data_IF_374271489597
#
_entry.id   IF_374271489597
#
_cell.length_a   1.000
_cell.length_b   1.000
_cell.length_c   1.000
_cell.angle_alpha   90.00
_cell.angle_beta   90.00
_cell.angle_gamma   90.00
#
_symmetry.space_group_name_H-M   'P 1'
#
loop_
_entity.id
_entity.type
_entity.pdbx_description
1 polymer ?
#
# COMPACT_ATOMS: atom_id res chain seq x y z
N UNK A 1 -0.35 -6.68 -18.99
CA UNK A 1 0.47 -6.48 -17.97
C UNK A 1 0.87 -4.86 -17.37
N UNK A 2 0.17 -4.01 -16.64
CA UNK A 2 0.60 -2.89 -16.39
C UNK A 2 2.27 -2.80 -16.11
N UNK A 3 2.48 -1.31 -16.21
CA UNK A 3 4.23 -0.82 -16.37
C UNK A 3 4.18 -0.29 -15.04
N UNK A 4 2.92 -0.06 -14.17
CA UNK A 4 3.00 0.99 -12.99
C UNK A 4 3.49 0.27 -11.43
N UNK A 5 3.86 0.60 -11.17
CA UNK A 5 4.26 0.31 -9.66
C UNK A 5 2.64 -0.01 -8.86
N UNK A 6 2.43 -1.29 -8.35
CA UNK A 6 0.92 -1.39 -8.08
C UNK A 6 1.07 -1.25 -6.52
N UNK A 7 -0.15 -0.67 -6.12
CA UNK A 7 -0.56 -0.31 -4.70
C UNK A 7 -0.58 -1.82 -3.67
N UNK A 8 0.05 -1.05 -2.53
CA UNK A 8 -0.27 -2.10 -1.11
C UNK A 8 -1.66 -2.40 -0.79
N UNK A 9 -1.70 -3.25 0.23
CA UNK A 9 -2.88 -3.26 0.45
C UNK A 9 -3.52 -2.14 1.83
N UNK A 10 -4.64 -2.08 2.46
CA UNK A 10 -4.78 -1.47 3.77
C UNK A 10 -5.89 -2.14 4.40
N UNK A 11 -5.42 -1.77 5.77
CA UNK A 11 -6.25 -2.54 6.70
C UNK A 11 -7.43 -1.27 7.37
N UNK A 12 -8.70 -1.71 8.04
CA UNK A 12 -9.05 -0.72 9.12
C UNK A 12 -9.92 -1.24 9.73
N UNK A 13 -10.44 -0.49 10.91
CA UNK A 13 -10.84 -1.46 12.08
C UNK A 13 -11.54 -0.52 12.92
N UNK A 14 -12.47 -1.23 13.74
CA UNK A 14 -13.27 -0.22 14.83
C UNK A 14 -13.72 -1.35 16.09
N UNK A 15 -13.64 -0.57 16.86
CA UNK A 15 -14.04 -1.07 18.41
C UNK A 15 -14.70 -0.32 19.23
N UNK A 16 -15.45 -0.55 19.10
CA UNK A 16 -16.94 0.34 19.62
C UNK A 16 -17.11 -0.08 21.86
N UNK A 17 -16.58 0.82 22.74
CA UNK A 17 -16.73 0.85 24.07
C UNK A 17 -18.27 1.01 24.64
N UNK A 18 -18.56 1.10 24.38
CA UNK A 18 -20.35 1.07 24.81
C UNK A 18 -21.12 -0.29 24.03
N UNK A 19 -22.07 0.37 23.83
CA UNK A 19 -23.70 -1.20 22.83
C UNK A 19 -22.82 -1.42 21.56
N UNK A 20 -22.93 -2.51 21.68
CA UNK A 20 -22.89 -2.56 20.12
C UNK A 20 -23.71 -1.39 18.85
N UNK A 21 -22.79 -1.42 18.02
CA UNK A 21 -23.02 -0.24 17.28
C UNK A 21 -23.49 -0.83 15.43
N UNK A 22 -24.92 -0.73 15.50
CA UNK A 22 -25.87 -0.99 13.75
C UNK A 22 -25.28 -0.65 13.32
N UNK A 23 -24.60 0.35 12.83
CA UNK A 23 -23.39 0.76 11.59
C UNK A 23 -22.13 0.20 11.57
N UNK A 24 -21.53 -0.38 12.67
CA UNK A 24 -20.20 -0.41 12.20
C UNK A 24 -19.33 -0.94 10.81
N UNK A 25 -20.46 -1.89 10.44
CA UNK A 25 -20.00 -2.45 9.00
C UNK A 25 -20.10 -1.20 8.21
N UNK A 26 -20.94 -0.18 8.28
CA UNK A 26 -20.80 0.78 7.39
C UNK A 26 -19.65 1.83 7.93
N UNK A 27 -19.10 1.97 9.15
CA UNK A 27 -18.40 2.32 8.94
C UNK A 27 -16.91 2.28 8.95
N UNK A 28 -16.68 0.63 8.84
CA UNK A 28 -15.88 0.28 8.01
C UNK A 28 -15.89 0.60 6.28
N UNK A 29 -16.66 0.12 5.72
CA UNK A 29 -17.03 0.53 4.36
C UNK A 29 -16.24 1.81 4.64
N UNK A 30 -16.80 2.86 4.57
CA UNK A 30 -15.95 4.29 4.59
C UNK A 30 -14.84 4.40 4.86
N UNK A 31 -14.03 3.55 5.90
CA UNK A 31 -13.05 3.96 5.97
C UNK A 31 -11.80 2.43 4.89
N UNK A 32 -12.56 1.78 4.69
CA UNK A 32 -12.26 0.92 3.25
C UNK A 32 -12.52 1.74 2.08
N UNK A 33 -13.47 2.71 1.81
CA UNK A 33 -13.42 3.41 0.84
C UNK A 33 -12.57 4.66 0.46
N UNK A 34 -11.96 5.09 1.88
CA UNK A 34 -10.79 5.74 2.00
C UNK A 34 -9.61 5.50 1.50
N UNK A 35 -9.57 4.02 2.04
CA UNK A 35 -8.33 3.27 1.22
C UNK A 35 -8.33 2.59 0.86
N UNK A 36 -9.03 3.31 -0.49
CA UNK A 36 -9.44 2.45 -2.42
C UNK A 36 -8.06 2.94 -3.00
N UNK A 37 -7.31 3.82 -2.61
CA UNK A 37 -5.95 3.74 -3.45
C UNK A 37 -5.25 3.04 -3.32
N UNK A 38 -5.09 2.38 -1.91
CA UNK A 38 -4.24 1.15 -1.44
C UNK A 38 -4.66 -0.13 -2.44
N UNK A 39 -5.71 -0.86 -2.20
CA UNK A 39 -6.32 -1.97 -3.04
C UNK A 39 -7.45 -1.83 -4.00
N UNK A 40 -7.34 -2.14 -4.93
CA UNK A 40 -8.35 -2.36 -5.71
C UNK A 40 -8.84 -3.66 -6.32
N UNK A 41 -8.26 -4.87 -5.76
CA UNK A 41 -8.38 -6.24 -6.47
C UNK A 41 -9.68 -6.68 -6.23
N UNK A 42 -9.90 -6.90 -4.51
CA UNK A 42 -10.59 -6.85 -3.34
C UNK A 42 -10.62 -6.40 -2.09
N UNK A 43 -11.63 -6.75 -1.42
CA UNK A 43 -12.29 -6.25 -0.59
C UNK A 43 -13.45 -6.82 0.31
N UNK A 44 -13.25 -6.92 1.89
CA UNK A 44 -13.69 -7.63 3.00
C UNK A 44 -13.91 -6.69 4.06
N UNK A 45 -15.09 -7.03 4.93
CA UNK A 45 -15.11 -7.16 6.09
C UNK A 45 -15.42 -7.98 7.16
N UNK A 46 -15.30 -8.24 8.12
CA UNK A 46 -15.58 -9.21 9.38
C UNK A 46 -16.27 -8.60 10.20
N UNK A 47 -17.17 -8.68 10.88
CA UNK A 47 -18.24 -8.23 12.01
C UNK A 47 -18.36 -9.39 13.34
N UNK A 48 -17.93 -8.85 14.29
CA UNK A 48 -18.13 -9.59 15.63
C UNK A 48 -19.41 -9.61 16.35
N UNK A 49 -20.14 -10.15 16.47
CA UNK A 49 -21.39 -10.01 17.08
C UNK A 49 -21.54 -11.08 18.45
N UNK A 50 -20.92 -10.25 19.59
CA UNK A 50 -20.71 -10.97 20.25
C UNK A 50 -20.02 -12.56 20.52
N UNK A 51 -19.32 -12.59 19.95
CA UNK A 51 -18.24 -14.12 19.31
C UNK A 51 -18.69 -14.16 17.95
N UNK A 52 -19.53 -14.12 17.81
CA UNK A 52 -20.27 -15.06 16.54
C UNK A 52 -19.70 -13.98 15.35
N UNK A 53 -18.72 -14.13 14.17
CA UNK A 53 -18.39 -13.55 13.19
C UNK A 53 -18.85 -13.66 12.43
N UNK A 54 -19.36 -12.37 11.55
CA UNK A 54 -20.13 -12.44 9.89
C UNK A 54 -19.18 -11.78 9.73
N UNK A 55 -18.71 -12.06 8.13
CA UNK A 55 -18.18 -11.72 6.79
C UNK A 55 -18.68 -11.41 5.82
N UNK A 56 -18.31 -10.64 4.69
CA UNK A 56 -18.69 -10.61 3.55
C UNK A 56 -17.59 -10.22 2.38
N UNK A 57 -17.15 -10.81 1.83
CA UNK A 57 -16.03 -10.57 1.06
C UNK A 57 -16.20 -10.93 -0.42
N UNK A 58 -15.38 -10.36 -1.80
CA UNK A 58 -15.31 -10.57 -2.98
C UNK A 58 -14.07 -9.91 -4.06
N UNK A 59 -13.78 -9.98 -4.82
CA UNK A 59 -12.66 -9.48 -5.94
C UNK A 59 -13.75 -7.97 -6.37
N UNK A 60 -13.07 -7.03 -6.48
CA UNK A 60 -13.50 -5.50 -6.74
C UNK A 60 -13.21 -4.90 -5.53
N UNK A 61 -13.75 -3.82 -6.48
CA UNK A 61 -13.51 -2.07 -5.63
C UNK A 61 -14.57 -2.62 -4.31
N UNK A 62 -14.44 -1.24 -3.58
CA UNK A 62 -15.22 -1.75 -1.95
C UNK A 62 -16.86 -1.56 -2.56
N UNK A 63 -16.96 -0.31 -3.72
CA UNK A 63 -18.36 0.36 -3.94
C UNK A 63 -18.76 -0.99 -4.77
N UNK A 64 -18.02 -1.81 -5.34
CA UNK A 64 -18.78 -2.90 -6.27
C UNK A 64 -18.94 -4.14 -5.00
N UNK A 65 -18.17 -4.34 -4.32
CA UNK A 65 -17.95 -5.91 -3.21
C UNK A 65 -19.19 -5.21 -2.20
N UNK A 66 -19.23 -4.19 -1.78
CA UNK A 66 -20.69 -3.51 -0.65
C UNK A 66 -21.28 -2.63 -1.12
N UNK A 67 -22.36 -2.96 -1.73
CA UNK A 67 -23.64 -2.69 -2.00
C UNK A 67 -24.68 -2.44 -0.72
N UNK A 68 -25.88 -2.06 -0.49
CA UNK A 68 -26.53 -1.59 0.23
C UNK A 68 -26.96 -3.12 0.98
N UNK A 69 -27.32 -4.26 -0.25
CA UNK A 69 -27.87 -5.24 -0.41
C UNK A 69 -26.94 -6.29 0.64
N UNK A 70 -25.41 -6.14 0.33
CA UNK A 70 -24.36 -7.17 1.20
C UNK A 70 -24.23 -6.22 2.66
N UNK A 71 -23.77 -4.88 2.98
CA UNK A 71 -23.86 -4.35 4.39
C UNK A 71 -24.80 -4.45 5.11
N UNK A 72 -26.07 -4.96 4.39
CA UNK A 72 -27.27 -4.91 5.45
C UNK A 72 -27.27 -6.20 6.01
N UNK A 73 -26.88 -7.22 5.27
CA UNK A 73 -26.39 -8.88 5.78
C UNK A 73 -25.32 -8.98 7.07
N UNK A 74 -24.35 -8.20 6.89
CA UNK A 74 -23.59 -7.76 8.39
C UNK A 74 -24.50 -7.12 9.60
N UNK A 75 -24.35 -8.24 10.43
CA UNK A 75 -24.82 -7.97 11.87
C UNK A 75 -24.24 -6.53 12.63
N UNK A 76 -25.30 -5.97 13.40
CA UNK A 76 -24.57 -4.90 14.55
C UNK A 76 -23.19 -5.17 15.50
N UNK A 77 -22.62 -4.79 15.69
CA UNK A 77 -21.40 -5.10 16.53
C UNK A 77 -20.64 -4.26 16.93
N UNK A 78 -19.80 -4.79 18.06
CA UNK A 78 -18.71 -3.99 18.57
C UNK A 78 -17.26 -3.93 18.25
N UNK A 79 -17.00 -4.97 17.44
CA UNK A 79 -15.75 -5.13 16.72
C UNK A 79 -15.80 -5.26 14.82
N UNK A 80 -15.09 -4.35 14.41
CA UNK A 80 -15.27 -4.90 12.65
C UNK A 80 -13.74 -4.82 12.58
N UNK A 81 -13.52 -5.19 11.50
CA UNK A 81 -12.09 -5.29 10.66
C UNK A 81 -12.75 -5.53 9.28
N UNK A 82 -11.64 -4.42 8.00
CA UNK A 82 -11.66 -4.57 6.68
C UNK A 82 -10.20 -4.40 6.34
N UNK A 83 -10.38 -4.78 4.86
CA UNK A 83 -9.23 -5.20 4.10
C UNK A 83 -9.24 -4.50 3.02
N UNK A 84 -8.66 -3.74 2.13
CA UNK A 84 -8.73 -3.50 0.31
C UNK A 84 -7.07 -4.28 0.08
N UNK A 85 -7.73 -5.01 -0.57
CA UNK A 85 -6.35 -6.25 -1.62
C UNK A 85 -5.54 -5.56 -2.53
N UNK A 86 -4.52 -5.75 -2.60
CA UNK A 86 -3.47 -5.67 -3.90
C UNK A 86 -2.61 -7.13 -3.96
N UNK A 87 -2.95 -8.10 -4.68
CA UNK A 87 -1.96 -9.12 -4.58
C UNK A 87 -0.43 -9.05 -4.58
N UNK A 88 0.05 -9.25 -3.65
CA UNK A 88 1.55 -9.36 -3.13
C UNK A 88 2.21 -10.84 -2.84
N UNK A 89 1.53 -11.77 -2.59
CA UNK A 89 1.73 -12.83 -1.81
C UNK A 89 0.42 -13.58 -2.31
N UNK A 90 0.12 -15.08 -3.21
CA UNK A 90 -1.48 -15.65 -3.53
C UNK A 90 -1.70 -15.02 -4.65
N UNK A 91 -2.37 -15.27 -5.80
CA UNK A 91 -3.10 -14.99 -6.80
C UNK A 91 -4.45 -14.08 -6.80
N UNK A 92 -4.65 -13.18 -7.63
CA UNK A 92 -5.92 -12.35 -7.02
C UNK A 92 -7.81 -13.25 -6.97
N UNK A 93 -7.45 -14.22 -6.51
CA UNK A 93 -8.57 -15.31 -6.04
C UNK A 93 -9.28 -14.77 -5.11
N UNK A 94 -10.43 -14.82 -4.87
CA UNK A 94 -11.55 -15.08 -3.79
C UNK A 94 -10.75 -15.49 -2.10
N UNK A 95 -10.27 -16.50 -2.42
CA UNK A 95 -9.83 -17.37 -1.05
C UNK A 95 -8.84 -16.49 -0.67
N UNK A 96 -8.23 -15.74 -1.45
CA UNK A 96 -7.17 -14.79 -1.01
C UNK A 96 -7.65 -12.98 0.00
N UNK A 97 -8.64 -13.03 -0.24
CA UNK A 97 -9.56 -11.80 0.26
C UNK A 97 -9.41 -11.81 1.53
N UNK A 98 -8.94 -10.70 1.91
CA UNK A 98 -8.62 -10.70 3.65
C UNK A 98 -9.98 -10.05 4.24
N UNK A 99 -10.12 -10.15 4.94
CA UNK A 99 -9.55 -10.66 6.29
C UNK A 99 -9.62 -12.30 6.31
N UNK A 100 -9.00 -12.91 6.55
CA UNK A 100 -8.72 -13.83 7.02
C UNK A 100 -9.32 -14.65 8.48
N UNK A 101 -10.07 -15.73 8.85
CA UNK A 101 -10.53 -16.13 9.50
C UNK A 101 -10.35 -17.42 9.45
N UNK A 102 -10.26 -17.54 11.03
CA UNK A 102 -10.10 -19.37 11.70
C UNK A 102 -10.70 -19.58 13.37
N UNK A 103 -11.08 -20.92 12.70
CA UNK A 103 -11.67 -21.22 14.16
C UNK A 103 -10.56 -22.07 14.77
N UNK A 104 -10.25 -21.76 15.58
CA UNK A 104 -9.91 -22.82 17.06
C UNK A 104 -10.30 -22.85 18.44
N UNK A 105 -9.97 -23.95 19.06
CA UNK A 105 -10.63 -24.32 20.24
C UNK A 105 -10.47 -23.18 21.30
N UNK A 106 -10.14 -22.18 21.34
CA UNK A 106 -10.53 -21.20 22.39
C UNK A 106 -10.70 -19.99 21.88
N UNK A 107 -11.50 -20.03 20.34
CA UNK A 107 -12.48 -19.23 19.49
C UNK A 107 -11.99 -18.57 18.41
N UNK A 108 -12.63 -18.01 17.81
CA UNK A 108 -12.19 -17.46 16.80
C UNK A 108 -11.53 -16.47 16.39
N UNK A 109 -10.58 -16.11 15.62
CA UNK A 109 -9.58 -14.85 14.87
C UNK A 109 -10.04 -14.33 13.64
N UNK A 110 -10.11 -13.71 13.86
CA UNK A 110 -9.92 -12.43 11.90
C UNK A 110 -9.22 -11.53 11.72
N UNK A 111 -8.28 -12.01 10.54
CA UNK A 111 -6.64 -11.18 10.55
C UNK A 111 -6.90 -10.39 9.17
N UNK A 112 -6.48 -8.89 9.22
CA UNK A 112 -6.29 -7.86 8.38
C UNK A 112 -4.59 -7.81 8.08
N UNK A 113 -4.29 -8.27 6.92
CA UNK A 113 -2.77 -7.71 6.94
C UNK A 113 -2.48 -6.37 5.87
N UNK A 114 -1.52 -5.49 5.90
CA UNK A 114 -0.76 -5.07 5.18
C UNK A 114 0.74 -5.54 4.91
N UNK A 115 1.43 -6.21 3.76
CA UNK A 115 2.58 -5.98 3.96
C UNK A 115 2.80 -7.60 3.51
N UNK A 116 4.42 -8.11 3.24
CA UNK A 116 4.74 -9.40 3.30
C UNK A 116 5.48 -10.04 3.71
N UNK A 117 5.64 -11.19 4.59
CA UNK A 117 6.72 -12.05 5.48
C UNK A 117 7.59 -12.60 4.44
N UNK A 118 8.89 -12.48 4.95
CA UNK A 118 10.28 -12.63 3.94
C UNK A 118 10.27 -13.93 4.31
N UNK A 119 9.49 -14.49 5.83
CA UNK A 119 9.89 -15.80 6.03
C UNK A 119 8.73 -16.95 6.01
N UNK A 120 7.55 -15.97 5.33
CA UNK A 120 6.03 -17.19 5.32
C UNK A 120 6.45 -18.76 4.87
N UNK A 121 7.34 -18.51 3.52
CA UNK A 121 7.47 -20.36 3.36
C UNK A 121 7.61 -21.09 4.11
N UNK A 122 9.24 -20.56 5.26
CA UNK A 122 9.46 -21.23 6.08
C UNK A 122 8.75 -21.37 7.45
N UNK A 123 7.56 -21.00 7.38
CA UNK A 123 6.86 -20.70 8.83
C UNK A 123 5.72 -22.43 8.48
N UNK A 124 5.15 -21.97 6.89
CA UNK A 124 4.16 -22.61 6.49
C UNK A 124 4.94 -23.94 6.14
N UNK A 125 5.96 -24.04 6.01
CA UNK A 125 6.47 -25.68 5.52
C UNK A 125 6.85 -26.37 7.14
N UNK A 126 7.25 -25.56 8.14
CA UNK A 126 6.82 -26.11 9.41
C UNK A 126 5.39 -26.74 9.94
N UNK A 127 5.00 -25.65 9.98
CA UNK A 127 3.25 -26.12 10.17
C UNK A 127 2.98 -27.15 9.18
N UNK A 128 3.15 -27.09 7.98
CA UNK A 128 2.68 -28.71 6.86
C UNK A 128 3.10 -29.92 7.75
N UNK A 129 4.13 -30.10 7.61
CA UNK A 129 5.41 -30.57 8.01
C UNK A 129 5.06 -31.39 9.78
N UNK A 130 4.14 -30.48 10.34
CA UNK A 130 2.96 -31.02 11.56
C UNK A 130 1.78 -31.40 11.04
N UNK A 131 1.37 -31.47 10.16
CA UNK A 131 -0.15 -31.94 9.74
C UNK A 131 -1.24 -30.45 9.52
N UNK A 132 -0.90 -29.28 9.57
CA UNK A 132 -1.25 -28.39 9.90
C UNK A 132 -1.93 -27.96 7.57
N UNK A 133 -3.53 -28.23 7.49
CA UNK A 133 -3.67 -27.90 6.05
C UNK A 133 -4.41 -26.54 6.04
N UNK A 134 -3.46 -25.43 4.64
CA UNK A 134 -4.03 -23.99 4.15
C UNK A 134 -4.76 -24.37 3.46
N UNK A 135 -5.58 -23.27 3.07
CA UNK A 135 -6.91 -23.42 2.41
C UNK A 135 -6.77 -21.92 1.64
N UNK A 136 -5.48 -21.10 1.91
CA UNK A 136 -5.45 -19.82 1.23
C UNK A 136 -3.65 -20.07 0.45
N UNK A 137 -3.13 -19.02 -0.72
CA UNK A 137 -1.94 -18.95 -0.51
C UNK A 137 -1.61 -18.15 -0.27
N UNK A 138 -2.28 -17.17 0.94
CA UNK A 138 -1.61 -15.66 1.68
C UNK A 138 -0.69 -16.12 2.30
N UNK A 139 -0.23 -15.34 2.70
CA UNK A 139 1.05 -14.79 4.09
C UNK A 139 0.47 -15.04 5.22
N UNK A 140 -0.99 -14.59 5.23
CA UNK A 140 -1.80 -14.11 6.27
C UNK A 140 -2.31 -15.36 7.02
N UNK A 141 -2.62 -15.93 5.90
CA UNK A 141 -3.23 -17.52 7.21
C UNK A 141 -1.84 -18.47 7.44
N UNK A 142 -0.69 -18.07 6.82
CA UNK A 142 0.64 -18.35 8.03
C UNK A 142 1.19 -17.62 9.23
N UNK A 143 0.57 -16.34 9.04
CA UNK A 143 0.41 -15.42 10.13
C UNK A 143 -0.92 -16.01 11.30
N UNK A 144 -2.04 -16.42 10.82
CA UNK A 144 -3.08 -16.47 11.40
C UNK A 144 -2.91 -17.75 11.89
N UNK A 145 -2.36 -19.22 11.45
CA UNK A 145 -2.21 -20.16 11.81
C UNK A 145 -0.97 -20.04 13.53
N UNK A 146 0.31 -19.12 13.16
CA UNK A 146 1.54 -18.95 13.73
C UNK A 146 0.59 -18.23 15.06
N UNK A 147 -0.40 -17.66 14.94
CA UNK A 147 -0.51 -17.17 16.19
C UNK A 147 -1.43 -17.95 17.10
N UNK A 148 -2.74 -18.82 16.24
CA UNK A 148 -3.12 -19.55 16.81
C UNK A 148 -2.36 -20.90 17.98
N UNK A 149 -1.09 -21.32 16.88
CA UNK A 149 -0.52 -22.12 17.57
C UNK A 149 0.18 -21.50 18.94
N UNK A 150 0.72 -20.57 18.97
CA UNK A 150 1.02 -20.04 20.37
C UNK A 150 0.00 -19.98 21.27
N UNK A 151 -1.28 -19.36 20.78
CA UNK A 151 -2.21 -18.92 22.05
C UNK A 151 -2.91 -19.84 22.29
N UNK A 152 -2.67 -21.34 21.66
CA UNK A 152 -2.88 -23.01 22.39
C UNK A 152 -1.76 -22.74 23.62
N UNK A 153 -0.72 -22.30 23.82
CA UNK A 153 0.47 -22.36 25.21
C UNK A 153 0.23 -20.74 25.65
N UNK A 154 0.03 -19.79 25.43
CA UNK A 154 -0.33 -18.81 26.48
C UNK A 154 -1.64 -18.79 26.74
N UNK A 155 -1.92 -18.11 27.92
CA UNK A 155 -3.31 -17.40 28.13
C UNK A 155 -4.01 -16.46 28.07
N UNK A 156 -3.67 -15.64 27.24
CA UNK A 156 -4.39 -14.40 26.31
C UNK A 156 -3.76 -14.65 24.86
N UNK A 157 -4.65 -13.57 23.99
CA UNK A 157 -4.26 -13.43 22.91
C UNK A 157 -3.17 -12.31 22.45
N UNK A 158 -3.45 -11.62 23.29
CA UNK A 158 -2.22 -10.53 23.17
C UNK A 158 -0.76 -11.05 23.64
N UNK A 159 -0.77 -12.16 24.33
CA UNK A 159 0.70 -13.03 24.88
C UNK A 159 1.15 -14.06 23.46
N UNK A 160 -0.23 -14.36 23.00
CA UNK A 160 -0.29 -15.21 21.93
C UNK A 160 0.55 -14.34 20.29
N UNK A 161 -0.12 -13.47 20.42
CA UNK A 161 0.61 -12.28 19.71
C UNK A 161 1.97 -12.10 19.55
N UNK A 162 2.00 -11.33 20.76
CA UNK A 162 3.63 -10.96 21.05
C UNK A 162 4.56 -11.87 21.14
N UNK A 163 4.36 -12.97 21.55
CA UNK A 163 5.30 -14.87 20.92
C UNK A 163 5.40 -14.90 19.49
N UNK A 164 4.59 -14.65 18.78
CA UNK A 164 4.41 -15.16 17.51
C UNK A 164 5.19 -13.87 16.64
N UNK A 165 5.03 -12.54 16.93
CA UNK A 165 6.30 -11.73 16.62
C UNK A 165 7.65 -11.79 16.65
N UNK A 166 8.04 -12.52 17.59
CA UNK A 166 9.14 -13.11 17.43
C UNK A 166 9.83 -14.00 16.17
N UNK A 167 8.68 -15.04 15.62
CA UNK A 167 9.00 -15.69 14.61
C UNK A 167 8.86 -15.32 13.34
N UNK A 168 8.20 -13.89 13.40
CA UNK A 168 7.80 -13.38 11.94
C UNK A 168 8.78 -12.57 11.67
N UNK A 169 9.38 -12.55 10.19
CA UNK A 169 10.00 -11.82 9.67
C UNK A 169 9.35 -10.96 8.29
N UNK A 170 9.77 -9.37 8.39
CA UNK A 170 9.47 -8.97 6.95
C UNK A 170 8.82 -7.64 7.61
N UNK A 171 7.63 -6.98 6.69
CA UNK A 171 6.60 -6.10 6.62
C UNK A 171 5.62 -6.57 6.89
N UNK A 172 4.81 -5.98 8.62
CA UNK A 172 3.57 -5.92 8.41
C UNK A 172 2.96 -5.24 9.23
N UNK A 173 1.94 -4.74 9.04
CA UNK A 173 0.77 -4.04 9.93
C UNK A 173 -0.98 -4.74 9.96
N UNK A 174 -0.82 -5.19 11.33
CA UNK A 174 -1.94 -6.41 11.63
C UNK A 174 -3.19 -5.68 12.33
N UNK A 175 -4.25 -5.83 11.59
CA UNK A 175 -5.65 -6.12 12.66
C UNK A 175 -5.96 -7.30 12.88
N UNK A 176 -6.39 -7.62 14.33
CA UNK A 176 -6.42 -9.27 14.91
C UNK A 176 -7.72 -8.98 15.85
N UNK A 177 -8.67 -9.50 15.30
CA UNK A 177 -10.14 -9.55 15.95
C UNK A 177 -10.29 -11.03 16.41
N UNK A 178 -10.61 -10.55 17.88
CA UNK A 178 -11.04 -11.93 18.50
C UNK A 178 -12.38 -11.58 19.13
N UNK A 179 -12.91 -12.42 19.97
CA UNK A 179 -14.12 -12.29 20.68
C UNK A 179 -14.43 -11.08 21.37
N UNK A 180 -13.26 -10.46 21.77
CA UNK A 180 -13.35 -9.37 22.71
C UNK A 180 -12.73 -8.15 22.23
N UNK A 181 -11.56 -8.52 21.74
CA UNK A 181 -10.78 -7.58 21.85
C UNK A 181 -10.28 -7.20 19.74
N UNK A 182 -9.83 -6.03 19.77
CA UNK A 182 -9.31 -5.62 18.46
C UNK A 182 -7.51 -5.27 18.81
N UNK A 183 -6.64 -6.12 18.25
CA UNK A 183 -5.60 -5.78 18.44
C UNK A 183 -4.87 -5.78 17.23
N UNK A 184 -3.96 -4.01 16.91
CA UNK A 184 -3.33 -4.01 16.11
C UNK A 184 -1.44 -3.78 16.47
N UNK A 185 -0.84 -4.71 15.78
CA UNK A 185 0.60 -4.99 15.62
C UNK A 185 1.34 -4.14 14.81
N UNK A 186 2.37 -3.63 14.69
CA UNK A 186 3.06 -2.81 13.91
C UNK A 186 4.35 -4.10 13.66
N UNK A 187 5.11 -4.10 12.69
CA UNK A 187 6.23 -4.61 12.84
C UNK A 187 7.07 -3.71 13.32
N UNK A 188 8.26 -4.89 13.93
CA UNK A 188 9.70 -3.62 14.83
C UNK A 188 10.21 -3.25 14.18
N UNK A 189 10.51 -2.54 12.93
CA UNK A 189 10.81 -1.74 11.67
C UNK A 189 10.09 -0.79 10.76
N UNK A 190 8.17 -1.10 11.75
CA UNK A 190 7.78 -0.20 10.97
C UNK A 190 7.37 -0.02 9.55
N UNK A 191 7.58 -1.18 8.54
CA UNK A 191 8.12 -1.37 7.43
C UNK A 191 6.59 -0.39 6.63
N UNK A 192 5.55 -0.85 7.46
CA UNK A 192 4.28 -0.13 6.58
C UNK A 192 3.34 0.57 7.72
N UNK A 193 2.69 1.74 7.53
CA UNK A 193 1.97 2.55 8.04
C UNK A 193 1.04 2.00 8.73
N UNK A 194 0.60 2.27 10.46
CA UNK A 194 -0.40 1.84 10.98
C UNK A 194 -0.48 3.35 12.09
N UNK A 195 -1.77 3.78 12.50
CA UNK A 195 -2.55 4.08 13.40
C UNK A 195 -3.51 4.57 14.00
N UNK A 196 -3.95 5.41 14.82
CA UNK A 196 -5.30 4.96 15.68
C UNK A 196 -5.67 6.65 15.66
N UNK A 197 -6.91 6.89 15.70
CA UNK A 197 -7.87 7.69 15.99
C UNK A 197 -8.92 7.04 16.69
N UNK A 198 -9.79 8.13 17.56
CA UNK A 198 -10.69 8.11 18.71
C UNK A 198 -11.95 9.05 17.87
N UNK A 199 -13.55 8.68 18.12
CA UNK A 199 -14.55 9.33 17.46
C UNK A 199 -15.09 9.93 18.87
N UNK A 200 -15.83 10.60 18.32
CA UNK A 200 -16.86 11.41 20.13
C UNK A 200 -17.47 10.83 20.60
N UNK A 201 -17.84 9.27 20.28
CA UNK A 201 -18.69 8.57 21.15
C UNK A 201 -17.80 7.49 21.62
N UNK A 202 -16.45 7.74 21.47
CA UNK A 202 -15.34 6.40 22.38
C UNK A 202 -15.07 5.65 21.71
N UNK A 203 -15.78 5.47 20.05
CA UNK A 203 -15.16 4.20 19.18
C UNK A 203 -13.47 4.33 19.21
N UNK A 204 -12.67 3.48 18.84
CA UNK A 204 -11.49 3.55 18.52
C UNK A 204 -11.52 3.22 17.40
N UNK A 205 -10.95 3.74 16.31
CA UNK A 205 -10.38 3.23 14.77
C UNK A 205 -9.32 3.09 14.61
N UNK A 206 -8.52 1.92 13.90
CA UNK A 206 -7.56 2.07 13.71
C UNK A 206 -6.96 1.83 11.99
N UNK A 207 -6.17 2.18 11.24
CA UNK A 207 -6.22 2.46 9.92
C UNK A 207 -4.43 2.56 9.23
N UNK A 208 -4.86 2.00 8.38
CA UNK A 208 -3.42 1.67 7.84
C UNK A 208 -2.93 3.92 7.45
N UNK A 209 -3.71 4.70 7.22
CA UNK A 209 -3.21 6.16 7.29
C UNK A 209 -4.38 6.67 7.92
N UNK A 210 -4.27 8.16 7.81
CA UNK A 210 -4.47 9.10 9.25
C UNK A 210 -6.02 9.56 8.13
N UNK A 211 -5.63 9.53 6.45
CA UNK A 211 -7.10 9.95 5.61
C UNK A 211 -8.11 8.80 6.40
N UNK A 212 -7.90 8.19 6.25
CA UNK A 212 -8.71 7.32 6.82
C UNK A 212 -9.95 7.31 8.34
N UNK A 213 -8.97 7.76 9.11
CA UNK A 213 -9.61 7.74 10.34
C UNK A 213 -10.34 9.43 10.73
N UNK A 214 -9.60 10.15 9.38
CA UNK A 214 -10.49 11.43 9.06
C UNK A 214 -11.80 11.38 8.25
N UNK A 215 -11.82 10.31 7.34
CA UNK A 215 -12.65 10.29 6.58
C UNK A 215 -14.10 9.44 7.42
N UNK A 216 -13.90 8.87 8.41
CA UNK A 216 -15.34 8.57 9.60
C UNK A 216 -15.18 9.47 10.73
N UNK A 217 -14.78 10.66 10.73
CA UNK A 217 -14.91 11.71 11.92
C UNK A 217 -14.22 11.12 13.35
N UNK A 218 -13.59 10.65 12.50
CA UNK A 218 -12.58 10.03 14.02
C UNK A 218 -11.41 11.17 14.49
N UNK A 219 -10.93 11.04 14.98
CA UNK A 219 -9.86 11.93 15.80
C UNK A 219 -8.35 11.49 15.75
N UNK A 220 -7.79 11.99 15.04
CA UNK A 220 -6.27 11.32 15.26
C UNK A 220 -5.99 11.24 16.72
N UNK A 221 -4.90 10.08 16.78
CA UNK A 221 -4.42 10.01 18.44
C UNK A 221 -2.91 9.85 18.46
N UNK A 222 -2.21 9.55 17.35
CA UNK A 222 -0.91 8.82 16.86
C UNK A 222 -0.76 7.61 15.76
N UNK A 223 0.32 7.78 15.14
CA UNK A 223 0.99 5.92 14.99
C UNK A 223 1.02 5.41 15.71
N UNK A 224 0.76 4.35 15.24
CA UNK A 224 1.29 2.85 15.91
C UNK A 224 2.67 2.69 16.01
N UNK A 225 3.98 3.01 16.88
CA UNK A 225 5.15 2.68 16.94
C UNK A 225 5.68 1.34 16.46
N UNK A 226 7.02 1.25 15.54
CA UNK A 226 7.96 0.21 15.51
C UNK A 226 7.65 -0.71 16.33
N UNK A 227 7.04 -1.76 16.46
CA UNK A 227 7.67 -3.46 17.08
C UNK A 227 6.02 -3.40 18.22
N UNK A 228 5.11 -1.94 18.56
CA UNK A 228 4.13 -1.66 18.95
C UNK A 228 3.15 -3.07 18.90
N UNK A 229 2.26 -3.57 19.85
CA UNK A 229 1.19 -3.74 19.79
C UNK A 229 0.08 -3.12 20.75
N UNK A 230 -0.86 -2.69 19.92
CA UNK A 230 -2.37 -2.35 21.03
C UNK A 230 -3.47 -3.31 21.08
N UNK A 231 -3.41 -2.91 21.91
CA UNK A 231 -5.09 -3.96 22.53
C UNK A 231 -6.01 -3.07 22.88
N UNK A 232 -6.93 -2.95 21.95
CA UNK A 232 -8.28 -2.39 22.29
C UNK A 232 -9.20 -3.41 23.03
N UNK A 233 -10.01 -3.09 24.17
CA UNK A 233 -11.23 -4.23 25.00
C UNK A 233 -11.66 -2.79 25.51
N UNK A 234 -12.72 -3.30 26.13
CA UNK A 234 -13.81 -2.57 27.58
C UNK A 234 -12.97 -1.38 28.22
N UNK A 235 -11.64 -2.44 28.80
CA UNK A 235 -11.24 -1.53 29.90
C UNK A 235 -10.31 -0.57 29.44
N UNK A 236 -9.79 -0.05 27.71
CA UNK A 236 -9.47 0.92 27.38
C UNK A 236 -8.54 0.52 26.50
N UNK A 237 -6.81 0.93 26.38
CA UNK A 237 -6.19 0.68 25.28
C UNK A 237 -4.93 0.59 25.82
N UNK A 238 -4.68 -0.61 25.48
CA UNK A 238 -3.01 -1.55 26.70
C UNK A 238 -1.91 -1.01 25.52
N UNK A 239 -1.07 -0.37 25.96
CA UNK A 239 0.25 -0.55 25.02
C UNK A 239 1.04 -1.81 25.58
N UNK A 240 2.08 -2.19 24.38
CA UNK A 240 2.66 -3.69 24.49
C UNK A 240 3.94 -2.98 23.59
N UNK A 241 5.08 -2.85 24.39
CA UNK A 241 6.55 -2.09 23.56
C UNK A 241 7.64 -2.86 23.95
N UNK A 242 7.15 -4.75 23.93
CA UNK A 242 8.89 -5.16 23.91
C UNK A 242 9.15 -5.55 22.60
N UNK A 243 8.81 -5.62 21.38
CA UNK A 243 9.03 -5.63 20.53
C UNK A 243 9.84 -3.98 19.90
N UNK A 244 9.72 -2.81 20.83
CA UNK A 244 9.88 -1.66 20.42
C UNK A 244 11.41 -1.57 20.50
N UNK A 245 11.91 -0.54 19.63
CA UNK A 245 13.64 -0.39 19.33
C UNK A 245 14.53 -1.49 19.93
N UNK A 246 14.11 -2.98 18.46
CA UNK A 246 14.67 -3.91 19.10
C UNK A 246 15.25 -4.14 17.59
N UNK A 247 15.29 -3.16 16.14
CA UNK A 247 15.71 -2.93 15.40
C UNK A 247 15.48 -1.52 14.73
N UNK A 248 16.06 -1.43 13.54
CA UNK A 248 16.34 0.37 13.36
C UNK A 248 15.14 0.26 12.27
N UNK A 249 14.29 1.24 12.64
CA UNK A 249 13.16 1.50 11.74
C UNK A 249 14.21 1.83 9.86
N UNK A 250 12.98 1.16 9.77
CA UNK A 250 12.70 1.19 7.77
C UNK A 250 11.30 1.49 7.15
N UNK A 251 10.68 2.53 7.23
CA UNK A 251 9.56 2.88 7.00
C UNK A 251 10.15 2.58 5.71
N UNK A 252 8.61 1.63 4.56
CA UNK A 252 8.76 1.84 3.25
C UNK A 252 8.95 3.55 2.46
N UNK A 253 10.27 4.11 2.25
CA UNK A 253 10.33 5.36 1.39
C UNK A 253 8.84 5.43 0.51
N UNK A 254 8.74 4.58 0.02
CA UNK A 254 7.79 4.94 -1.62
C UNK A 254 6.70 4.86 -0.59
N UNK A 255 6.13 4.78 0.51
CA UNK A 255 4.76 5.13 1.12
C UNK A 255 4.72 7.07 0.93
N UNK A 256 6.02 7.73 0.81
CA UNK A 256 5.89 9.20 0.68
C UNK A 256 5.72 9.44 -0.55
N UNK A 257 6.74 8.56 -1.40
CA UNK A 257 6.60 9.28 -2.83
C UNK A 257 5.30 8.66 -3.50
N UNK A 258 4.47 7.33 -3.44
CA UNK A 258 3.36 7.08 -3.97
C UNK A 258 2.29 6.37 -3.31
N UNK A 259 2.57 5.67 -2.33
CA UNK A 259 1.84 5.11 -1.79
C UNK A 259 0.25 5.63 -1.09
N UNK A 260 1.11 6.28 -0.36
CA UNK A 260 0.14 7.15 0.47
C UNK A 260 -0.69 8.50 -0.29
N UNK A 261 -1.97 8.61 0.33
CA UNK A 261 -2.95 10.00 0.06
C UNK A 261 -1.93 11.20 0.53
N UNK A 262 -1.74 12.10 -0.29
CA UNK A 262 -1.49 13.65 -0.18
C UNK A 262 -1.89 14.26 1.24
N UNK A 263 -2.88 13.43 1.69
CA UNK A 263 -3.77 14.42 2.87
C UNK A 263 -3.11 13.32 4.16
N UNK A 264 -2.46 12.44 4.22
CA UNK A 264 -2.09 11.60 4.92
C UNK A 264 -1.02 12.23 5.40
N UNK A 265 -0.73 11.65 7.01
CA UNK A 265 0.17 12.22 8.50
C UNK A 265 0.72 10.74 8.19
N UNK A 266 1.87 10.55 8.22
CA UNK A 266 2.35 8.85 9.09
C UNK A 266 3.62 9.62 9.63
N UNK A 267 3.99 8.53 10.81
CA UNK A 267 5.15 8.92 11.93
C UNK A 267 5.38 10.69 11.67
N UNK A 268 4.50 11.12 11.67
CA UNK A 268 4.49 12.51 12.14
C UNK A 268 5.08 13.81 10.78
N UNK A 269 4.78 12.63 9.81
CA UNK A 269 5.41 13.86 8.98
C UNK A 269 4.68 13.74 7.42
N UNK A 270 4.00 15.02 7.13
CA UNK A 270 2.77 14.83 6.11
C UNK A 270 3.39 14.50 4.49
N UNK A 271 2.49 13.76 4.07
CA UNK A 271 2.92 13.56 2.50
C UNK A 271 2.63 14.14 1.49
N UNK A 272 2.14 15.24 1.62
CA UNK A 272 2.27 16.71 0.45
C UNK A 272 3.52 17.47 1.03
N UNK A 273 4.12 17.45 2.20
CA UNK A 273 5.44 18.42 2.38
C UNK A 273 6.72 17.19 1.92
N UNK A 274 6.26 16.29 1.90
CA UNK A 274 7.45 15.04 1.68
C UNK A 274 7.68 15.11 0.53
N UNK A 275 6.58 15.48 -0.48
CA UNK A 275 6.54 14.88 -1.82
C UNK A 275 6.98 16.65 -2.54
N UNK A 276 6.36 18.15 -1.88
CA UNK A 276 7.10 19.14 -2.22
C UNK A 276 8.46 19.08 -1.80
N UNK A 277 8.73 18.70 -0.96
CA UNK A 277 10.62 18.63 -0.94
C UNK A 277 11.01 17.81 -1.77
N UNK A 278 10.80 16.43 -2.15
CA UNK A 278 11.09 15.94 -3.69
C UNK A 278 11.20 16.81 -4.92
N UNK A 279 10.22 17.32 -4.74
CA UNK A 279 9.96 18.41 -6.15
C UNK A 279 11.21 19.74 -5.89
N UNK A 280 11.30 20.20 -4.66
CA UNK A 280 12.74 21.29 -4.56
C UNK A 280 13.82 20.57 -4.87
N UNK A 281 14.18 19.28 -4.64
CA UNK A 281 15.28 18.69 -4.73
C UNK A 281 15.53 18.25 -5.98
N UNK A 282 14.98 17.90 -6.58
CA UNK A 282 14.46 17.96 -8.30
C UNK A 282 14.78 19.00 -9.25
N UNK A 283 14.48 20.33 -8.63
CA UNK A 283 14.52 21.52 -9.30
C UNK A 283 16.09 21.65 -9.52
N UNK A 284 16.99 21.30 -8.00
CA UNK A 284 18.15 22.08 -7.70
C UNK A 284 18.93 21.07 -8.46
N UNK A 285 18.34 19.50 -8.69
CA UNK A 285 19.39 19.03 -8.91
C UNK A 285 19.71 18.31 -10.52
N UNK A 286 18.42 19.08 -11.12
CA UNK A 286 18.05 18.48 -12.44
C UNK A 286 17.51 19.68 -12.91
N UNK A 287 17.90 21.04 -13.02
CA UNK A 287 17.17 21.86 -13.53
C UNK A 287 16.66 21.73 -15.29
N UNK A 288 15.78 22.76 -15.55
CA UNK A 288 15.32 23.03 -17.02
C UNK A 288 15.17 23.95 -17.69
N UNK A 289 15.30 24.29 -18.65
CA UNK A 289 15.00 25.71 -19.13
C UNK A 289 13.69 25.14 -20.39
N UNK A 290 12.37 25.46 -19.10
CA UNK A 290 11.00 25.23 -19.69
C UNK A 290 10.37 26.33 -19.28
N UNK A 291 8.73 26.29 -19.92
CA UNK A 291 8.16 27.45 -20.22
C UNK A 291 6.92 26.89 -19.13
N UNK A 292 6.48 25.77 -18.48
CA UNK A 292 5.93 25.19 -17.58
C UNK A 292 5.95 24.11 -16.67
N UNK A 293 5.81 23.86 -15.48
CA UNK A 293 6.10 22.46 -15.06
C UNK A 293 4.21 22.02 -14.99
N UNK A 294 4.30 20.89 -15.25
CA UNK A 294 3.09 19.88 -14.71
C UNK A 294 3.44 18.50 -14.05
N UNK A 295 2.35 17.91 -13.72
CA UNK A 295 2.39 16.23 -12.81
C UNK A 295 1.51 15.60 -13.65
N UNK A 296 2.27 14.38 -13.40
CA UNK A 296 1.71 13.08 -13.48
C UNK A 296 0.39 13.00 -13.06
N UNK A 297 -0.94 12.99 -12.69
CA UNK A 297 -2.05 12.90 -11.56
C UNK A 297 -2.02 11.57 -11.01
N UNK A 298 -1.81 11.23 -9.49
CA UNK A 298 -2.29 11.68 -8.99
C UNK A 298 -1.19 12.35 -8.20
N UNK A 299 0.23 11.25 -7.66
CA UNK A 299 1.11 11.42 -6.95
C UNK A 299 1.98 12.41 -7.50
N UNK A 300 2.43 12.47 -8.85
CA UNK A 300 3.36 13.69 -9.47
C UNK A 300 2.71 15.22 -9.31
N UNK A 301 1.47 15.24 -8.50
CA UNK A 301 1.28 16.71 -8.38
C UNK A 301 1.78 17.59 -7.19
N UNK A 302 2.23 16.59 -6.54
CA UNK A 302 3.04 17.87 -5.37
C UNK A 302 3.99 18.19 -5.34
N UNK A 303 4.82 16.50 -6.09
CA UNK A 303 6.47 17.09 -6.75
C UNK A 303 6.47 18.29 -7.64
N UNK A 304 5.47 18.27 -8.66
CA UNK A 304 5.68 18.90 -9.69
C UNK A 304 5.76 20.56 -9.06
N UNK A 305 4.37 20.78 -7.97
CA UNK A 305 4.39 21.84 -7.21
C UNK A 305 5.70 22.30 -7.00
N UNK A 306 6.59 21.42 -5.78
CA UNK A 306 7.64 21.69 -5.58
C UNK A 306 8.68 22.17 -5.76
N UNK A 307 8.47 21.59 -7.32
CA UNK A 307 9.65 21.77 -8.92
C UNK A 307 9.36 23.42 -9.40
N UNK A 308 8.26 23.53 -9.39
CA UNK A 308 7.32 24.81 -9.90
C UNK A 308 8.12 25.83 -8.95
N UNK A 309 7.77 25.77 -7.52
CA UNK A 309 8.19 26.89 -6.27
C UNK A 309 10.01 27.09 -6.44
N UNK A 310 10.92 25.97 -6.73
CA UNK A 310 12.35 26.38 -6.31
C UNK A 310 12.53 26.74 -7.95
N UNK A 311 12.61 25.95 -8.57
CA UNK A 311 12.57 26.99 -9.92
C UNK A 311 12.18 27.66 -10.83
N UNK A 312 11.06 28.69 -10.12
CA UNK A 312 10.76 29.47 -10.34
C UNK A 312 9.83 29.77 -11.75
N UNK A 313 9.50 28.61 -12.47
CA UNK A 313 8.92 27.97 -14.06
C UNK A 313 7.59 27.82 -13.27
N UNK A 314 6.22 28.23 -14.20
CA UNK A 314 5.27 28.77 -13.51
C UNK A 314 4.79 27.09 -13.64
N UNK A 315 3.80 26.24 -12.89
CA UNK A 315 3.23 25.62 -12.53
C UNK A 315 1.74 25.62 -13.26
N UNK A 316 1.09 24.59 -13.91
CA UNK A 316 0.19 24.27 -14.53
C UNK A 316 -0.76 22.57 -14.69
N UNK A 317 -2.11 23.07 -14.68
CA UNK A 317 -2.55 21.48 -15.00
C UNK A 317 -2.33 21.05 -16.64
N UNK A 318 -1.50 19.94 -16.79
CA UNK A 318 -1.11 19.52 -18.25
C UNK A 318 -2.59 18.30 -18.54
N UNK A 319 -2.51 17.57 -17.46
CA UNK A 319 -3.78 16.57 -17.79
C UNK A 319 -4.83 16.67 -16.93
N UNK A 320 -5.96 15.81 -17.30
CA UNK A 320 -7.56 15.79 -16.45
C UNK A 320 -7.05 14.07 -16.65
N UNK A 321 -7.18 13.94 -15.52
CA UNK A 321 -7.84 11.85 -14.98
C UNK A 321 -8.91 12.00 -14.66
N UNK A 322 -9.45 10.79 -15.72
CA UNK A 322 -11.18 10.27 -15.63
C UNK A 322 -10.74 9.56 -14.61
N UNK A 323 -12.12 10.27 -13.14
CA UNK A 323 -12.30 9.52 -12.21
C UNK A 323 -13.21 8.35 -12.10
N UNK A 324 -14.07 8.51 -13.11
CA UNK A 324 -15.62 7.36 -13.57
C UNK A 324 -14.63 6.04 -13.87
N UNK A 325 -13.21 6.06 -14.85
CA UNK A 325 -13.05 4.99 -15.00
C UNK A 325 -12.18 4.02 -14.05
N UNK A 326 -12.38 2.94 -13.73
CA UNK A 326 -11.92 2.34 -12.92
C UNK A 326 -10.99 1.38 -13.23
N UNK A 327 -10.04 0.51 -12.31
CA UNK A 327 -9.02 -0.50 -13.11
C UNK A 327 -9.36 -1.76 -13.83
N UNK A 328 -10.53 -1.73 -13.52
CA UNK A 328 -11.46 -3.24 -14.14
C UNK A 328 -11.74 -3.31 -15.24
N UNK A 329 -11.08 -2.42 -15.50
CA UNK A 329 -11.76 -2.52 -17.61
C UNK A 329 -10.85 -4.16 -18.08
N UNK A 330 -10.95 -5.03 -17.84
CA UNK A 330 -10.08 -6.20 -18.61
C UNK A 330 -10.21 -5.99 -20.54
N UNK A 331 -9.30 -6.07 -20.84
CA UNK A 331 -9.41 -5.45 -22.10
C UNK A 331 -8.91 -6.97 -22.84
N UNK A 332 -9.29 -7.51 -23.62
CA UNK A 332 -8.62 -8.78 -24.70
C UNK A 332 -7.79 -8.43 -25.72
N UNK A 333 -7.60 -7.24 -26.17
CA UNK A 333 -6.90 -6.75 -27.13
C UNK A 333 -5.63 -5.48 -26.83
N UNK A 334 -4.53 -5.63 -27.73
CA UNK A 334 -3.07 -4.76 -27.22
C UNK A 334 -3.64 -3.03 -28.10
N UNK A 335 -4.38 -3.08 -29.18
CA UNK A 335 -4.99 -1.87 -29.46
C UNK A 335 -5.93 -1.04 -28.46
N UNK A 336 -6.54 -2.26 -27.77
CA UNK A 336 -7.49 -1.63 -26.65
C UNK A 336 -7.02 -0.81 -25.44
N UNK A 337 -5.61 -1.86 -25.08
CA UNK A 337 -5.32 -1.19 -23.82
C UNK A 337 -4.02 0.20 -24.77
N UNK A 338 -4.23 0.33 -25.65
CA UNK A 338 -3.53 1.60 -25.67
C UNK A 338 -4.41 2.70 -25.77
N UNK A 339 -5.90 2.27 -26.54
CA UNK A 339 -6.97 3.58 -25.92
C UNK A 339 -7.73 3.65 -24.44
N UNK A 340 -6.91 2.73 -23.66
CA UNK A 340 -7.32 2.93 -22.23
C UNK A 340 -6.75 4.07 -21.72
N UNK A 341 -5.23 4.17 -21.72
CA UNK A 341 -4.59 5.12 -20.97
C UNK A 341 -4.72 6.37 -21.89
N UNK A 342 -5.11 6.65 -22.93
CA UNK A 342 -5.55 7.59 -23.41
C UNK A 342 -7.41 8.31 -23.06
N UNK A 343 -8.04 7.40 -22.70
CA UNK A 343 -9.20 7.70 -21.65
C UNK A 343 -9.05 8.03 -20.44
N UNK A 344 -8.38 7.45 -19.98
CA UNK A 344 -7.91 7.61 -18.43
C UNK A 344 -7.25 9.23 -18.18
N UNK A 345 -6.21 9.72 -19.07
CA UNK A 345 -5.60 10.40 -18.91
C UNK A 345 -5.22 11.67 -20.12
N UNK A 346 -5.94 12.45 -20.33
CA UNK A 346 -6.14 13.40 -20.95
C UNK A 346 -5.38 14.65 -21.02
N UNK A 347 -4.81 14.88 -22.01
CA UNK A 347 -3.33 16.19 -21.88
C UNK A 347 -4.64 17.37 -21.74
N UNK A 348 -4.47 18.45 -21.59
CA UNK A 348 -4.69 19.90 -22.17
C UNK A 348 -4.00 20.72 -22.90
N UNK A 349 -4.44 20.51 -23.99
CA UNK A 349 -3.82 21.22 -25.56
C UNK A 349 -3.34 22.69 -25.04
N UNK A 350 -4.41 23.57 -25.01
CA UNK A 350 -3.92 24.59 -24.22
C UNK A 350 -2.63 25.54 -23.71
N UNK A 351 -2.85 24.35 -22.46
CA UNK A 351 -1.42 24.20 -21.70
C UNK A 351 -0.03 23.78 -22.08
N UNK A 352 -0.12 22.73 -23.11
CA UNK A 352 1.17 22.49 -23.40
C UNK A 352 1.68 22.72 -24.85
N UNK A 353 0.38 22.98 -25.80
CA UNK A 353 0.63 23.31 -27.13
C UNK A 353 2.23 24.50 -27.22
N UNK A 354 3.28 23.99 -28.16
CA UNK A 354 4.55 25.11 -28.30
C UNK A 354 4.95 25.36 -27.22
N UNK A 355 4.35 24.48 -25.89
CA UNK A 355 5.68 24.88 -24.69
C UNK A 355 6.73 23.74 -25.02
N UNK A 356 7.75 24.20 -23.88
CA UNK A 356 8.54 23.16 -23.44
C UNK A 356 8.32 22.95 -21.69
N UNK A 357 7.84 21.70 -21.86
CA UNK A 357 7.25 21.25 -20.54
C UNK A 357 8.17 20.55 -19.64
N UNK A 358 8.34 20.94 -18.29
CA UNK A 358 8.79 19.96 -17.54
C UNK A 358 7.38 19.18 -17.00
N UNK A 359 7.70 17.92 -16.81
CA UNK A 359 6.95 16.70 -16.22
C UNK A 359 7.17 16.00 -15.22
N UNK A 360 6.91 16.12 -14.74
CA UNK A 360 7.09 15.52 -12.89
C UNK A 360 6.07 14.23 -12.83
N UNK A 361 6.20 12.88 -12.39
CA UNK A 361 5.95 11.80 -12.10
C UNK A 361 6.70 10.86 -11.03
N UNK A 362 6.27 10.22 -10.49
CA UNK A 362 6.42 9.23 -8.96
C UNK A 362 7.73 8.14 -9.33
N UNK A 363 7.90 7.66 -10.28
CA UNK A 363 8.27 6.77 -11.39
C UNK A 363 8.52 5.95 -12.49
N UNK A 364 9.81 4.99 -12.96
CA UNK A 364 10.08 4.40 -14.13
C UNK A 364 9.52 3.05 -13.70
N UNK A 365 9.57 2.38 -13.66
CA UNK A 365 9.73 0.46 -13.64
C UNK A 365 10.15 0.65 -15.35
N UNK A 366 8.92 -0.03 -15.80
CA UNK A 366 9.59 -0.81 -17.25
C UNK A 366 9.67 0.37 -18.50
N UNK A 367 9.15 1.67 -18.09
CA UNK A 367 9.20 2.84 -19.24
C UNK A 367 8.23 2.92 -20.36
N UNK A 368 6.96 1.74 -20.37
CA UNK A 368 5.96 2.03 -21.22
C UNK A 368 4.99 2.93 -20.99
N UNK A 369 4.32 2.87 -19.87
CA UNK A 369 3.77 4.02 -19.38
C UNK A 369 4.10 4.80 -19.55
N UNK A 370 5.70 5.61 -19.33
CA UNK A 370 6.23 6.97 -19.00
C UNK A 370 5.90 7.25 -20.38
N UNK A 371 6.56 6.55 -21.51
CA UNK A 371 6.59 6.80 -23.09
C UNK A 371 5.53 7.08 -23.61
N UNK A 372 4.30 6.40 -23.11
CA UNK A 372 2.87 6.40 -23.65
C UNK A 372 2.42 7.77 -23.42
N UNK A 373 2.59 8.15 -21.89
CA UNK A 373 2.29 10.04 -21.30
C UNK A 373 2.86 10.55 -22.03
N UNK A 374 4.65 10.85 -22.54
CA UNK A 374 4.87 11.75 -22.68
C UNK A 374 4.61 11.93 -24.49
N UNK A 375 3.99 10.60 -25.61
CA UNK A 375 3.40 11.04 -26.52
C UNK A 375 2.02 11.01 -26.21
N UNK A 376 1.36 11.30 -25.79
CA UNK A 376 0.27 11.90 -25.50
C UNK A 376 0.71 13.73 -25.32
N UNK A 377 1.87 14.41 -24.60
CA UNK A 377 2.21 15.69 -24.94
C UNK A 377 2.47 16.16 -25.80
N UNK A 378 3.39 15.33 -26.82
CA UNK A 378 3.66 15.68 -28.06
C UNK A 378 2.58 15.40 -29.05
N UNK A 379 1.83 14.61 -29.06
CA UNK A 379 0.12 14.63 -30.06
C UNK A 379 -0.50 15.69 -29.26
N UNK A 380 -0.39 16.16 -28.28
CA UNK A 380 -1.04 17.66 -28.03
C UNK A 380 -0.20 18.62 -28.31
N UNK A 381 1.01 18.76 -29.03
CA UNK A 381 1.78 19.73 -29.26
C UNK A 381 2.82 20.17 -28.30
N UNK A 382 3.28 19.48 -27.83
CA UNK A 382 4.50 19.71 -26.57
C UNK A 382 5.78 20.17 -27.70
N UNK A 383 6.57 21.13 -27.24
CA UNK A 383 7.70 21.57 -27.81
C UNK A 383 8.83 20.76 -27.47
N UNK A 384 9.18 20.69 -26.10
CA UNK A 384 9.98 19.69 -25.48
C UNK A 384 9.07 19.45 -24.15
N UNK A 385 9.67 18.08 -24.09
CA UNK A 385 9.20 17.28 -22.39
C UNK A 385 10.62 16.87 -21.54
N UNK A 386 10.66 17.60 -20.51
CA UNK A 386 11.85 17.57 -19.92
C UNK A 386 11.06 16.41 -18.05
N UNK A 387 11.21 15.41 -18.46
CA UNK A 387 10.93 14.21 -17.37
C UNK A 387 11.71 14.49 -16.26
N UNK A 388 10.93 14.29 -14.48
CA UNK A 388 11.24 14.49 -13.30
C UNK A 388 10.69 13.59 -12.60
N UNK A 389 11.58 12.38 -12.07
CA UNK A 389 11.28 11.78 -11.51
C UNK A 389 11.65 11.19 -9.57
N UNK A 390 10.33 11.98 -9.13
CA UNK A 390 10.28 12.02 -7.35
C UNK A 390 10.74 10.68 -6.81
N UNK A 391 11.43 9.16 -7.50
CA UNK A 391 12.00 8.43 -6.65
C UNK A 391 13.57 8.76 -7.56
N UNK A 392 14.36 7.91 -6.65
CA UNK A 392 15.55 7.04 -7.60
C UNK A 392 15.52 6.23 -8.78
N UNK A 393 15.95 5.14 -9.26
CA UNK A 393 15.87 4.20 -10.30
C UNK A 393 15.94 3.06 -9.81
N UNK A 394 14.59 2.14 -10.14
CA UNK A 394 14.53 0.80 -9.32
C UNK A 394 15.42 -0.08 -9.83
N UNK A 395 16.33 -0.49 -9.26
CA UNK A 395 16.82 -1.85 -9.59
C UNK A 395 17.32 -3.32 -8.47
N UNK A 396 16.71 -3.26 -8.00
CA UNK A 396 16.39 -4.10 -7.37
C UNK A 396 14.37 -4.69 -7.01
N UNK A 397 14.28 -6.09 -7.11
CA UNK A 397 12.86 -6.25 -6.99
C UNK A 397 12.54 -5.94 -5.01
N UNK A 398 11.33 -5.40 -4.74
CA UNK A 398 10.74 -5.49 -3.50
C UNK A 398 10.24 -7.11 -2.84
N UNK A 399 10.43 -7.13 -1.15
CA UNK A 399 9.62 -8.47 -0.44
C UNK A 399 8.93 -8.23 0.63
N UNK A 400 8.91 -6.64 0.37
CA UNK A 400 7.94 -6.67 1.65
C UNK A 400 6.50 -6.05 1.31
N UNK A 401 5.93 -6.42 0.01
CA UNK A 401 5.15 -6.33 0.12
C UNK A 401 4.24 -5.46 -1.44
N UNK A 402 5.95 -4.60 -1.68
CA UNK A 402 5.24 -3.94 -2.98
C UNK A 402 5.68 -4.56 -4.30
N UNK A 403 4.35 -4.13 -5.56
CA UNK A 403 5.08 -5.04 -6.63
C UNK A 403 6.26 -4.87 -7.58
N UNK A 404 7.03 -4.42 -7.00
CA UNK A 404 8.04 -4.02 -8.18
C UNK A 404 9.00 -5.36 -8.82
N UNK A 405 8.20 -5.68 -10.00
CA UNK A 405 8.95 -6.34 -10.89
C UNK A 405 10.54 -7.27 -10.35
N UNK A 406 10.34 -8.56 -11.26
CA UNK A 406 12.16 -8.88 -11.43
C UNK A 406 13.04 -8.02 -11.81
N UNK A 407 13.88 -8.53 -11.65
CA UNK A 407 15.37 -7.57 -11.60
C UNK A 407 15.88 -6.68 -13.03
N UNK A 408 15.42 -8.22 -14.14
CA UNK A 408 15.64 -8.72 -15.34
C UNK A 408 14.10 -7.51 -16.28
N UNK A 409 13.39 -6.96 -16.02
CA UNK A 409 12.43 -6.68 -16.24
C UNK A 409 12.48 -5.19 -15.74
N UNK A 410 13.22 -4.82 -14.61
CA UNK A 410 13.56 -2.77 -14.76
C UNK A 410 14.22 -2.30 -15.59
N UNK A 411 13.62 -1.00 -15.99
CA UNK A 411 14.06 -0.56 -17.21
C UNK A 411 15.83 -0.12 -16.97
N UNK A 412 15.87 0.20 -15.30
CA UNK A 412 17.10 0.87 -15.00
C UNK A 412 18.25 -0.02 -15.26
N UNK A 413 17.90 -1.23 -14.56
CA UNK A 413 19.20 -2.63 -14.35
C UNK A 413 19.58 -2.78 -16.06
N UNK A 414 19.06 -2.44 -17.51
CA UNK A 414 19.05 -2.98 -18.65
C UNK A 414 19.96 -1.32 -19.40
N UNK A 415 19.48 -0.37 -19.09
CA UNK A 415 19.61 0.75 -19.96
C UNK A 415 20.29 2.17 -18.87
N UNK A 416 20.95 3.01 -19.23
CA UNK A 416 21.63 4.30 -18.88
C UNK A 416 20.48 5.26 -18.48
N UNK A 417 20.56 6.43 -18.18
CA UNK A 417 19.54 7.20 -17.81
C UNK A 417 19.35 8.24 -19.63
N UNK A 418 20.53 8.08 -20.36
CA UNK A 418 20.58 8.61 -21.48
C UNK A 418 19.23 7.94 -22.19
N UNK A 419 19.34 6.36 -22.47
CA UNK A 419 19.21 5.10 -22.98
C UNK A 419 17.77 5.07 -22.74
N UNK A 420 17.78 5.36 -21.66
CA UNK A 420 15.50 5.54 -20.85
C UNK A 420 14.95 6.35 -21.62
N UNK A 421 15.85 7.99 -21.26
CA UNK A 421 15.54 9.21 -21.79
C UNK A 421 15.16 9.07 -23.49
N UNK A 422 15.57 8.11 -24.44
CA UNK A 422 15.97 7.97 -25.50
C UNK A 422 14.57 7.21 -25.72
N UNK A 423 14.05 5.90 -25.12
CA UNK A 423 13.13 4.67 -25.20
C UNK A 423 11.95 5.27 -24.83
N UNK A 424 12.09 6.50 -23.67
CA UNK A 424 10.27 7.20 -23.35
C UNK A 424 10.48 8.33 -24.15
N UNK A 425 11.28 9.20 -25.23
CA UNK A 425 11.14 9.91 -26.04
C UNK A 425 10.64 11.16 -25.53
N UNK A 426 11.67 11.07 -24.15
CA UNK A 426 11.73 12.91 -23.93
C UNK A 426 13.47 13.43 -23.98
N UNK A 427 13.41 14.78 -24.35
CA UNK A 427 14.64 15.77 -24.60
C UNK A 427 15.56 15.88 -23.07
N UNK A 428 15.06 15.36 -21.86
CA UNK A 428 15.93 15.00 -21.22
C UNK A 428 15.32 14.28 -19.78
N UNK A 429 16.18 13.49 -19.02
CA UNK A 429 15.29 12.63 -17.84
C UNK A 429 16.56 13.00 -16.51
N UNK A 430 15.75 12.93 -15.39
CA UNK A 430 16.11 13.41 -14.45
C UNK A 430 15.84 12.55 -13.01
N UNK A 431 16.22 11.72 -12.43
CA UNK A 431 15.70 10.88 -11.40
C UNK A 431 16.37 12.11 -9.95
N UNK A 432 15.23 11.48 -8.86
CA UNK A 432 16.01 12.15 -7.65
C UNK A 432 16.97 11.02 -6.91
N UNK A 433 17.91 11.66 -6.12
CA UNK A 433 18.97 11.16 -5.56
C UNK A 433 18.68 10.09 -4.69
N UNK A 434 19.50 8.95 -4.20
CA UNK A 434 19.35 8.30 -3.26
C UNK A 434 18.88 9.01 -1.89
N UNK A 435 20.31 10.16 -1.30
CA UNK A 435 20.56 11.14 -0.65
C UNK A 435 19.30 12.11 -0.18
N UNK A 436 18.47 12.67 -1.72
CA UNK A 436 17.74 13.30 -1.51
C UNK A 436 16.44 12.41 -1.24
N UNK A 437 16.01 11.39 -1.82
CA UNK A 437 15.18 10.25 -0.73
C UNK A 437 14.88 9.85 0.52
N UNK A 438 16.61 9.41 0.94
CA UNK A 438 16.73 9.58 2.38
C UNK A 438 15.94 10.94 3.20
N UNK A 439 16.26 11.89 2.57
CA UNK A 439 15.89 13.43 3.12
C UNK A 439 14.88 14.04 3.33
N UNK A 440 13.68 12.76 2.24
CA UNK A 440 12.24 13.72 2.74
C UNK A 440 11.45 13.68 3.75
N UNK A 441 11.83 12.56 4.73
CA UNK A 441 11.11 12.59 6.05
C UNK A 441 12.30 12.34 7.16
N UNK A 442 12.12 12.63 8.08
CA UNK A 442 13.03 12.29 9.48
C UNK A 442 13.27 10.36 9.72
N UNK A 443 14.07 10.36 9.85
CA UNK A 443 14.61 8.45 10.42
C UNK A 443 15.35 8.16 9.47
N UNK A 444 15.36 7.11 9.63
CA UNK A 444 15.57 5.90 8.69
C UNK A 444 14.47 4.97 7.56
N UNK A 445 14.94 4.64 6.62
CA UNK A 445 13.88 4.42 5.48
C UNK A 445 14.22 2.63 5.08
N UNK A 446 13.22 2.06 4.11
CA UNK A 446 13.64 0.94 3.51
C UNK A 446 13.68 1.63 2.26
N UNK A 447 15.33 1.40 1.27
CA UNK A 447 15.33 2.14 0.24
C UNK A 447 15.89 0.67 -0.87
N UNK A 448 15.35 -0.58 -0.72
CA UNK A 448 15.95 -1.80 -0.80
C UNK A 448 15.95 -2.27 -2.51
N UNK A 449 14.34 -1.51 -2.65
CA UNK A 449 14.39 -1.07 -4.22
C UNK A 449 15.11 -0.68 -5.28
N UNK A 450 15.65 0.44 -5.04
CA UNK A 450 16.79 1.50 -5.56
C UNK A 450 18.26 0.84 -4.92
N UNK A 451 18.84 0.33 -3.81
CA UNK A 451 20.26 0.55 -3.64
C UNK A 451 20.35 -1.43 -3.20
N UNK A 452 19.73 -2.10 -3.41
CA UNK A 452 19.83 -3.49 -2.71
C UNK A 452 19.54 -3.97 -1.41
N UNK A 453 19.85 -2.96 -0.20
CA UNK A 453 20.65 -2.95 1.49
C UNK A 453 18.77 -3.11 1.89
N UNK A 454 18.59 -4.69 1.66
CA UNK A 454 17.60 -5.11 2.85
C UNK A 454 17.25 -5.44 4.13
N UNK A 455 16.64 -4.72 4.46
CA UNK A 455 16.79 -4.53 5.88
C UNK A 455 16.84 -5.97 6.57
N UNK A 456 15.88 -6.91 6.15
CA UNK A 456 15.95 -8.25 6.50
C UNK A 456 16.72 -9.19 5.94
N UNK A 457 16.28 -10.28 6.38
CA UNK A 457 16.96 -11.57 5.42
C UNK A 457 15.95 -11.76 3.95
N UNK A 458 16.34 -11.96 2.95
CA UNK A 458 15.15 -12.20 2.12
C UNK A 458 15.19 -13.49 1.51
N UNK A 459 14.32 -14.04 1.02
CA UNK A 459 14.11 -15.67 0.50
C UNK A 459 15.20 -15.71 -0.98
N UNK A 460 15.87 -16.85 -0.68
CA UNK A 460 16.91 -17.46 -1.34
C UNK A 460 15.95 -17.65 -2.81
N UNK A 461 14.94 -18.17 -2.88
CA UNK A 461 14.11 -18.61 -3.58
C UNK A 461 12.68 -17.46 -4.04
N UNK A 462 12.27 -17.24 -5.46
CA UNK A 462 11.22 -16.05 -5.33
C UNK A 462 9.77 -17.29 -5.45
N UNK A 463 9.66 -17.09 -4.15
CA UNK A 463 8.22 -18.31 -3.54
C UNK A 463 6.55 -17.45 -3.88
N UNK A 464 7.09 -15.97 -4.82
CA UNK A 464 5.29 -15.47 -4.57
C UNK A 464 4.27 -16.24 -5.17
N UNK A 465 4.27 -17.36 -6.14
CA UNK A 465 3.94 -18.10 -6.61
C UNK A 465 3.81 -19.39 -6.89
N UNK A 466 4.73 -20.00 -6.02
CA UNK A 466 4.74 -21.19 -6.00
C UNK A 466 4.11 -22.52 -5.86
N UNK A 467 2.65 -21.95 -5.97
CA UNK A 467 1.00 -23.09 -5.35
C UNK A 467 0.07 -22.62 -6.84
N UNK A 468 0.67 -21.69 -7.93
CA UNK A 468 -0.44 -21.08 -8.74
C UNK A 468 0.76 -21.86 -9.87
N UNK A 469 1.19 -22.09 -10.15
CA UNK A 469 2.33 -22.67 -11.17
C UNK A 469 1.49 -23.63 -11.89
N UNK A 470 1.33 -23.89 -13.28
CA UNK A 470 1.42 -25.01 -13.63
C UNK A 470 2.45 -26.08 -13.64
N UNK A 471 2.01 -27.44 -12.96
CA UNK A 471 3.01 -28.36 -13.31
C UNK A 471 3.82 -28.54 -15.04
N UNK A 472 3.31 -27.94 -15.77
CA UNK A 472 3.67 -27.97 -17.30
C UNK A 472 4.68 -27.32 -17.47
N UNK A 473 4.55 -26.30 -16.59
CA UNK A 473 6.04 -24.76 -16.96
C UNK A 473 7.49 -25.77 -15.83
N UNK A 474 7.23 -26.36 -15.47
CA UNK A 474 8.29 -26.93 -14.63
C UNK A 474 9.18 -28.22 -15.38
N UNK A 475 8.63 -28.66 -16.57
CA UNK A 475 8.97 -29.55 -17.73
C UNK A 475 10.43 -28.85 -18.81
#
# INVERSE_FOLDING_TARGET
>A
MFDTIHEECGVFGAFCTNEPDENIASTIYYGLYALQHRGQEGSGIVVNDDGVFSSYKDIGLVSDVFTEETLSRLPKGNIAIGHVRYSTTGGNNRINVQPIEVHHIKGSLAIAHNGNLTNAMKLREDMELTGSIFHTTSDTETIAYTIVKERLTTDSIESAVEVALHKMEGAYSLLIMSATKLIAARDKRGMRPLCYGVTDDGTYIVASESCAINAVGAKFVRDVMPGEILVFSKDGVQSITTHCNRADRALCIFEYIYFARSDSTIDNVSVHEARLKAGHFLAKSHPADADIVIGVPDSGLDAALGFAEESGIPYGIGFVKNKYIGRTFISPTQSFRENQVRIKLSPIESTVKGKRVVLVDDSIVRGTTSARIVKLLRDAGAKEVHMRISAPPFLNPCYYGTDVDTKENLIANNHSVEEIAEIIGVDSLGYLTLDDAKALADGSHCLACFNGEYPTNIPTEPAKFRFEQKLSKNK
#
